data_IF_319573893016
#
_entry.id   IF_319573893016
#
_cell.length_a   1.000
_cell.length_b   1.000
_cell.length_c   1.000
_cell.angle_alpha   90.00
_cell.angle_beta   90.00
_cell.angle_gamma   90.00
#
_symmetry.space_group_name_H-M   'P 1'
#
loop_
_entity.id
_entity.type
_entity.pdbx_description
1 polymer ?
#
# COMPACT_ATOMS: atom_id res chain seq x y z
N UNK A 1 -9.16 -1.75 8.59
CA UNK A 1 -9.07 -1.20 7.29
C UNK A 1 -8.18 -0.75 7.15
N UNK A 2 -8.47 -0.29 5.42
CA UNK A 2 -7.11 -0.37 4.45
C UNK A 2 -7.34 0.58 3.44
N UNK A 3 -6.23 1.40 3.02
CA UNK A 3 -6.30 2.38 1.82
C UNK A 3 -5.43 2.73 1.18
N UNK A 4 -4.71 3.67 0.37
CA UNK A 4 -3.83 3.94 -0.05
C UNK A 4 -3.32 5.14 0.60
N UNK A 5 -1.61 4.89 0.81
CA UNK A 5 -0.50 6.02 0.81
C UNK A 5 -0.55 6.28 -0.43
N UNK A 6 0.19 5.51 -1.38
CA UNK A 6 0.66 6.08 -2.50
C UNK A 6 -0.09 5.17 -3.32
N UNK A 7 -1.25 5.29 -4.78
CA UNK A 7 -1.40 4.40 -5.41
C UNK A 7 -0.54 3.72 -6.83
N UNK A 8 0.00 4.69 -7.15
CA UNK A 8 1.18 3.69 -8.30
C UNK A 8 2.71 4.04 -8.08
N UNK A 9 2.92 5.30 -7.72
CA UNK A 9 3.98 5.66 -7.33
C UNK A 9 3.96 7.82 -6.85
N UNK A 10 5.18 7.92 -6.35
CA UNK A 10 5.02 9.98 -5.73
C UNK A 10 4.33 10.41 -6.45
N UNK A 11 4.26 9.93 -8.07
CA UNK A 11 3.72 11.49 -8.61
C UNK A 11 2.20 10.71 -8.87
N UNK A 12 1.62 9.58 -8.24
CA UNK A 12 0.38 9.53 -8.61
C UNK A 12 0.09 9.21 -7.51
N UNK A 13 -0.25 9.48 -5.99
CA UNK A 13 -0.54 8.89 -5.13
C UNK A 13 -1.92 8.67 -4.72
N UNK A 14 -2.64 9.49 -5.88
CA UNK A 14 -4.21 9.11 -5.78
C UNK A 14 -4.87 8.54 -6.79
N UNK A 15 -5.72 7.76 -7.10
CA UNK A 15 -6.50 6.85 -7.90
C UNK A 15 -7.27 7.77 -8.27
N UNK A 16 -7.24 7.20 -10.10
CA UNK A 16 -7.97 7.69 -11.43
C UNK A 16 -9.21 7.31 -11.14
N UNK A 17 -10.14 7.46 -10.72
CA UNK A 17 -11.47 7.53 -10.58
C UNK A 17 -12.39 7.25 -11.72
N UNK A 18 -11.65 7.43 -12.91
CA UNK A 18 -12.07 7.55 -14.10
C UNK A 18 -11.92 5.90 -14.71
N UNK A 19 -11.49 4.98 -13.81
CA UNK A 19 -10.53 4.08 -14.11
C UNK A 19 -11.55 2.84 -13.26
N UNK A 20 -11.86 1.19 -14.30
CA UNK A 20 -12.82 0.25 -13.58
C UNK A 20 -12.08 -0.49 -12.48
N UNK A 21 -12.65 -1.20 -11.63
CA UNK A 21 -12.14 -2.49 -11.16
C UNK A 21 -12.36 -1.78 -9.31
N UNK A 22 -12.61 -0.23 -9.21
CA UNK A 22 -13.03 0.24 -7.89
C UNK A 22 -14.21 -0.16 -6.92
N UNK A 23 -15.29 -0.05 -8.33
CA UNK A 23 -16.98 -0.74 -7.53
C UNK A 23 -17.45 -1.31 -9.12
N UNK A 24 -18.80 -1.67 -8.70
CA UNK A 24 -19.30 -2.39 -9.84
C UNK A 24 -19.80 -1.08 -10.47
N UNK A 25 -19.69 -1.49 -12.53
CA UNK A 25 -19.94 -0.91 -13.69
C UNK A 25 -21.64 -0.11 -13.46
N UNK A 26 -21.54 1.30 -12.64
CA UNK A 26 -23.06 2.12 -12.69
C UNK A 26 -23.02 2.36 -11.05
N UNK A 27 -22.36 1.79 -10.43
CA UNK A 27 -22.98 1.87 -8.65
C UNK A 27 -22.41 2.87 -8.65
N UNK A 28 -22.71 4.06 -7.41
CA UNK A 28 -22.34 5.29 -7.05
C UNK A 28 -21.45 4.90 -6.15
N UNK A 29 -20.42 5.52 -5.78
CA UNK A 29 -19.28 5.31 -4.62
C UNK A 29 -18.43 6.88 -4.03
N UNK A 30 -17.66 7.10 -2.99
CA UNK A 30 -17.32 7.67 -2.38
C UNK A 30 -15.58 7.40 -2.23
N UNK A 31 -14.96 8.36 -2.74
CA UNK A 31 -13.38 8.20 -2.18
C UNK A 31 -12.95 9.19 -1.52
N UNK A 32 -12.51 8.76 -0.16
CA UNK A 32 -12.00 9.93 0.74
C UNK A 32 -10.76 10.09 0.94
N UNK A 33 -10.25 10.92 1.65
CA UNK A 33 -8.81 11.49 1.51
C UNK A 33 -8.97 11.41 3.13
N UNK A 34 -7.91 11.07 4.05
CA UNK A 34 -7.77 11.15 5.29
C UNK A 34 -6.19 11.46 5.81
N UNK A 35 -6.51 12.43 6.52
CA UNK A 35 -5.16 12.68 7.13
C UNK A 35 -5.08 11.76 8.88
N UNK A 36 -4.22 10.96 9.00
CA UNK A 36 -4.46 9.93 10.32
C UNK A 36 -2.45 9.92 10.68
N UNK A 37 -2.77 10.45 12.27
CA UNK A 37 -1.20 10.04 13.08
C UNK A 37 -0.76 8.98 12.39
N UNK A 38 0.78 9.13 12.56
CA UNK A 38 1.41 7.87 11.77
C UNK A 38 1.43 7.01 12.53
N UNK A 39 0.88 7.26 14.25
CA UNK A 39 0.92 6.27 14.86
C UNK A 39 -0.13 4.84 14.80
N UNK A 40 -1.31 5.38 14.01
CA UNK A 40 -2.44 4.36 13.81
C UNK A 40 -2.46 3.92 12.79
N UNK A 41 -1.52 4.26 11.77
CA UNK A 41 -1.31 3.65 10.21
C UNK A 41 -0.01 2.71 9.97
N UNK A 42 0.01 1.12 9.54
CA UNK A 42 1.11 0.57 9.19
C UNK A 42 0.92 0.82 7.89
N UNK A 43 2.30 1.28 7.09
CA UNK A 43 2.49 1.24 5.76
C UNK A 43 3.28 0.09 5.28
N UNK A 44 3.00 -0.40 3.77
CA UNK A 44 3.59 -1.63 3.70
C UNK A 44 3.44 -1.51 2.33
N UNK A 45 4.88 -2.22 1.23
CA UNK A 45 4.77 -2.18 0.21
C UNK A 45 3.50 -3.03 -0.61
N UNK A 46 2.66 -3.17 -1.50
CA UNK A 46 1.35 -3.31 -1.71
C UNK A 46 1.89 -4.74 -2.82
N UNK A 47 2.99 -4.53 -3.32
CA UNK A 47 3.69 -5.22 -4.35
C UNK A 47 4.41 -6.97 -3.74
N UNK A 48 5.03 -6.23 -2.92
CA UNK A 48 5.44 -6.97 -1.63
C UNK A 48 4.92 -7.90 -0.76
N UNK A 49 3.66 -7.41 -0.65
CA UNK A 49 2.62 -8.73 0.11
C UNK A 49 2.49 -9.99 -0.71
N UNK A 50 2.67 -9.98 -1.56
CA UNK A 50 2.29 -11.46 -2.28
C UNK A 50 3.52 -12.48 -2.06
N UNK A 51 4.63 -11.90 -1.79
CA UNK A 51 6.00 -12.87 -1.53
C UNK A 51 5.57 -13.17 0.01
N UNK A 52 5.12 -13.06 0.79
CA UNK A 52 4.79 -12.95 2.19
C UNK A 52 3.71 -13.71 2.24
N UNK A 53 2.35 -13.63 1.60
CA UNK A 53 1.41 -14.38 1.01
C UNK A 53 1.80 -16.17 0.74
N UNK A 54 2.74 -16.12 -0.27
CA UNK A 54 3.22 -17.32 -1.11
C UNK A 54 4.51 -18.17 -0.03
N UNK A 55 4.85 -17.40 0.85
CA UNK A 55 6.00 -17.94 1.94
C UNK A 55 7.07 -17.91 1.15
N UNK A 56 6.90 -17.06 0.06
CA UNK A 56 8.29 -16.89 -0.84
C UNK A 56 9.28 -15.86 0.05
N UNK A 57 10.85 -15.85 -0.69
CA UNK A 57 11.77 -15.26 -0.22
C UNK A 57 11.73 -14.72 -0.41
N UNK A 58 11.71 -13.06 0.70
CA UNK A 58 12.08 -11.95 -0.05
C UNK A 58 13.84 -11.97 0.10
N UNK A 59 14.21 -11.33 -0.41
CA UNK A 59 15.29 -11.02 -0.03
C UNK A 59 16.19 -10.13 1.13
N UNK A 60 17.09 -10.10 1.65
CA UNK A 60 17.46 -9.45 2.82
C UNK A 60 18.65 -8.11 2.11
N UNK A 61 18.98 -7.34 3.25
CA UNK A 61 20.41 -6.05 2.76
C UNK A 61 21.38 -6.81 2.38
N UNK A 62 22.33 -6.61 1.19
CA UNK A 62 23.42 -7.12 1.14
C UNK A 62 24.15 -7.25 2.42
N UNK A 63 24.82 -8.49 2.84
CA UNK A 63 25.61 -8.98 3.82
C UNK A 63 24.78 -9.96 5.09
N UNK A 64 23.67 -9.68 4.36
CA UNK A 64 22.67 -10.24 5.76
C UNK A 64 22.68 -11.64 5.63
N UNK A 65 23.11 -12.37 6.73
CA UNK A 65 22.87 -13.99 6.47
C UNK A 65 21.44 -14.05 5.89
N UNK A 66 21.23 -15.33 4.96
CA UNK A 66 20.07 -15.68 4.65
C UNK A 66 19.57 -16.43 5.85
N UNK A 67 18.23 -15.90 6.56
CA UNK A 67 17.59 -16.64 7.65
C UNK A 67 16.77 -17.62 6.75
N UNK A 68 15.93 -19.07 6.56
CA UNK A 68 15.11 -19.52 6.59
C UNK A 68 13.68 -19.45 7.24
N UNK A 69 13.44 -18.14 7.79
CA UNK A 69 12.71 -17.67 8.71
C UNK A 69 11.95 -16.83 7.95
N UNK A 70 10.45 -17.43 7.97
CA UNK A 70 9.47 -16.15 6.59
C UNK A 70 9.11 -15.01 7.70
N UNK A 71 9.46 -14.95 9.37
CA UNK A 71 9.32 -13.95 9.86
C UNK A 71 10.29 -12.93 9.36
N UNK A 72 11.56 -12.92 8.54
CA UNK A 72 11.89 -11.72 8.32
C UNK A 72 11.20 -10.97 6.58
N UNK A 73 10.21 -11.94 6.06
CA UNK A 73 9.45 -11.34 5.47
C UNK A 73 8.37 -10.29 5.31
N UNK A 74 8.07 -10.30 6.91
CA UNK A 74 7.20 -9.41 7.36
C UNK A 74 7.04 -8.08 7.93
N UNK A 75 8.90 -8.34 8.20
CA UNK A 75 9.55 -6.76 8.57
C UNK A 75 9.79 -6.32 6.90
N UNK A 76 10.38 -7.18 6.17
CA UNK A 76 10.89 -7.02 4.89
C UNK A 76 9.78 -5.75 3.93
N UNK A 77 8.23 -6.00 4.20
CA UNK A 77 7.68 -5.67 3.38
C UNK A 77 7.17 -4.39 4.32
N UNK A 78 7.69 -3.85 5.28
CA UNK A 78 7.33 -2.41 6.28
C UNK A 78 8.96 -1.44 5.59
N UNK A 79 9.70 -2.44 5.28
CA UNK A 79 10.82 -1.61 4.98
C UNK A 79 10.88 -0.42 3.51
N UNK A 80 9.92 0.30 3.66
CA UNK A 80 9.67 1.27 2.12
C UNK A 80 10.80 1.76 1.86
N UNK A 81 12.15 1.82 2.15
CA UNK A 81 13.53 2.45 1.79
C UNK A 81 14.23 0.50 1.13
N UNK A 82 13.69 -0.04 1.32
CA UNK A 82 14.34 -1.26 0.83
C UNK A 82 13.43 -1.75 -0.47
N UNK A 83 14.92 -1.94 -1.82
CA UNK A 83 14.42 -2.37 -3.35
C UNK A 83 15.96 -3.15 -3.38
N UNK A 84 15.53 -3.85 -4.34
CA UNK A 84 15.87 -4.39 -5.10
C UNK A 84 15.46 -5.15 -6.39
N UNK A 85 16.24 -4.22 -7.66
CA UNK A 85 16.12 -4.74 -8.75
C UNK A 85 15.22 -6.40 -9.29
N UNK A 86 14.37 -6.02 -10.07
CA UNK A 86 13.86 -7.57 -10.38
C UNK A 86 12.30 -7.98 -9.25
N UNK A 87 12.80 -7.37 -8.08
CA UNK A 87 11.98 -8.01 -7.14
C UNK A 87 10.71 -7.00 -6.37
N UNK A 88 11.12 -5.59 -5.97
CA UNK A 88 10.49 -4.46 -5.62
C UNK A 88 11.32 -2.98 -5.95
N UNK A 89 10.64 -1.92 -6.14
CA UNK A 89 10.60 -0.38 -6.89
C UNK A 89 11.17 -0.02 -5.53
N UNK A 90 12.27 1.54 -5.88
CA UNK A 90 12.06 2.04 -4.58
C UNK A 90 11.22 2.90 -4.18
N UNK A 91 11.24 3.17 -3.14
CA UNK A 91 10.13 3.87 -2.42
C UNK A 91 9.04 4.67 -3.02
N UNK A 92 9.63 5.91 -4.21
CA UNK A 92 8.74 6.90 -4.76
C UNK A 92 7.97 6.05 -5.94
N UNK A 93 8.16 4.96 -6.56
CA UNK A 93 7.88 3.71 -7.26
C UNK A 93 7.21 3.37 -7.08
N UNK A 94 6.89 2.72 -5.71
CA UNK A 94 6.57 1.67 -5.11
C UNK A 94 4.72 2.11 -5.22
N UNK A 95 3.91 1.12 -5.31
CA UNK A 95 2.63 1.16 -4.46
C UNK A 95 2.76 0.88 -3.01
N UNK A 96 2.26 1.85 -2.23
CA UNK A 96 2.26 1.75 -0.63
C UNK A 96 0.50 1.94 0.00
N UNK A 97 0.19 0.67 0.54
CA UNK A 97 -0.98 0.28 0.93
C UNK A 97 -0.87 0.87 2.49
N UNK A 98 -1.46 1.63 3.05
CA UNK A 98 -2.13 2.31 4.51
C UNK A 98 -3.48 1.09 5.12
N UNK A 99 -2.89 0.23 6.41
CA UNK A 99 -3.82 0.05 7.10
C UNK A 99 -4.06 0.52 8.39
N UNK A 100 -5.10 0.52 8.88
CA UNK A 100 -5.58 1.31 9.79
C UNK A 100 -6.84 0.48 10.80
N UNK A 101 -7.37 0.69 11.52
CA UNK A 101 -8.27 0.45 12.77
C UNK A 101 -9.52 1.18 12.33
N UNK A 102 -9.56 2.49 12.59
CA UNK A 102 -10.95 3.04 12.07
C UNK A 102 -10.96 4.72 11.20
N UNK A 103 -11.82 4.79 11.08
CA UNK A 103 -11.49 5.95 10.41
C UNK A 103 -12.91 6.81 11.39
N UNK A 104 -12.01 7.88 11.67
CA UNK A 104 -13.03 9.40 12.67
C UNK A 104 -13.48 10.29 11.30
N UNK A 105 -14.82 10.86 11.64
CA UNK A 105 -15.18 11.90 10.40
C UNK A 105 -14.45 13.20 10.51
N UNK A 106 -13.41 13.17 11.50
CA UNK A 106 -12.63 14.49 11.60
C UNK A 106 -11.09 14.12 10.80
N UNK A 107 -11.05 12.74 11.00
CA UNK A 107 -9.79 12.65 9.80
C UNK A 107 -10.66 12.65 8.71
N UNK A 108 -11.31 13.01 8.15
CA UNK A 108 -11.91 12.86 6.41
C UNK A 108 -11.73 14.49 6.35
N UNK A 109 -10.66 14.76 5.00
CA UNK A 109 -10.39 16.33 4.48
C UNK A 109 -10.78 16.21 3.34
N UNK A 110 -11.05 15.17 2.52
CA UNK A 110 -11.94 15.71 1.26
C UNK A 110 -12.85 14.08 1.06
N UNK A 111 -13.53 14.04 -0.20
CA UNK A 111 -14.63 13.98 -0.69
C UNK A 111 -14.84 13.67 -1.69
N UNK A 112 -14.47 12.47 -2.37
CA UNK A 112 -15.33 12.50 -3.81
C UNK A 112 -16.42 11.69 -4.47
N UNK A 113 -17.51 12.30 -4.85
CA UNK A 113 -18.65 11.14 -5.54
C UNK A 113 -18.22 10.75 -6.61
N UNK A 114 -17.98 9.59 -7.18
CA UNK A 114 -17.94 8.81 -8.34
C UNK A 114 -18.96 7.97 -8.57
N UNK A 115 -18.84 7.31 -10.08
CA UNK A 115 -19.66 6.13 -10.50
C UNK A 115 -18.62 5.27 -11.15
N UNK A 116 -19.06 4.01 -11.03
CA UNK A 116 -18.42 3.14 -11.56
C UNK A 116 -18.57 2.67 -12.78
N UNK A 117 -17.17 2.62 -13.64
CA UNK A 117 -16.85 2.74 -15.26
C UNK A 117 -16.95 1.13 -16.03
#
# INVERSE_FOLDING_TARGET
MWGWYQFENEKKKKPDLRQAGYVEKGMRAVRLKLELPIDRVVLSDFNLWHYVLNQWNIPGHLGEEESPDSANNWERIFDLDWYQEGITERKEQKAIQATFWEIRMDEVVEYTFFKGR
#
